data_IF_363837415728
#
_entry.id   IF_363837415728
#
_cell.length_a   1.000
_cell.length_b   1.000
_cell.length_c   1.000
_cell.angle_alpha   90.00
_cell.angle_beta   90.00
_cell.angle_gamma   90.00
#
_symmetry.space_group_name_H-M   'P 1'
#
loop_
_entity.id
_entity.type
_entity.pdbx_description
1 polymer ?
#
# COMPACT_ATOMS: atom_id res chain seq x y z
N UNK A 1 -35.66 -19.24 -35.17
CA UNK A 1 -35.43 -19.78 -33.94
C UNK A 1 -33.88 -20.16 -33.60
N UNK A 2 -32.96 -21.14 -34.52
CA UNK A 2 -31.68 -20.79 -34.99
C UNK A 2 -30.84 -19.49 -34.82
N UNK A 3 -31.35 -18.90 -35.54
CA UNK A 3 -30.20 -17.43 -35.33
C UNK A 3 -30.11 -16.76 -34.40
N UNK A 4 -31.37 -16.68 -34.12
CA UNK A 4 -31.59 -15.97 -32.83
C UNK A 4 -30.64 -16.35 -31.50
N UNK A 5 -30.75 -17.34 -31.41
CA UNK A 5 -29.88 -18.43 -30.31
C UNK A 5 -28.38 -18.17 -30.19
N UNK A 6 -28.06 -18.07 -31.64
CA UNK A 6 -26.56 -18.02 -32.63
C UNK A 6 -26.22 -16.68 -32.20
N UNK A 7 -26.59 -15.31 -32.17
CA UNK A 7 -26.83 -14.09 -31.76
C UNK A 7 -26.59 -13.75 -30.76
N UNK A 8 -27.80 -14.34 -29.71
CA UNK A 8 -27.69 -14.66 -28.09
C UNK A 8 -26.25 -14.96 -27.65
N UNK A 9 -25.82 -16.57 -28.03
CA UNK A 9 -24.17 -16.60 -27.87
C UNK A 9 -22.99 -15.79 -28.20
N UNK A 10 -23.11 -15.07 -29.17
CA UNK A 10 -21.99 -14.29 -29.46
C UNK A 10 -22.00 -13.01 -28.68
N UNK A 11 -23.20 -12.32 -28.72
CA UNK A 11 -23.31 -11.03 -27.44
C UNK A 11 -23.18 -12.07 -26.01
N UNK A 12 -23.32 -12.92 -25.59
CA UNK A 12 -22.58 -13.95 -24.58
C UNK A 12 -21.21 -13.34 -24.38
N UNK A 13 -20.74 -14.05 -25.56
CA UNK A 13 -19.03 -14.34 -25.71
C UNK A 13 -18.07 -12.95 -25.88
N UNK A 14 -18.65 -11.56 -26.22
CA UNK A 14 -18.84 -10.63 -26.81
C UNK A 14 -18.48 -9.18 -25.15
N UNK A 15 -19.42 -9.52 -24.63
CA UNK A 15 -19.65 -9.37 -23.12
C UNK A 15 -18.15 -9.77 -21.98
N UNK A 16 -18.32 -11.25 -22.25
CA UNK A 16 -17.48 -11.91 -21.51
C UNK A 16 -15.91 -11.63 -22.29
N UNK A 17 -15.44 -11.54 -23.28
CA UNK A 17 -14.37 -10.88 -23.51
C UNK A 17 -13.89 -9.36 -23.01
N UNK A 18 -15.13 -8.17 -23.22
CA UNK A 18 -14.91 -7.09 -22.78
C UNK A 18 -14.84 -7.05 -21.10
N UNK A 19 -15.48 -8.05 -20.52
CA UNK A 19 -15.29 -8.13 -18.77
C UNK A 19 -13.97 -8.52 -18.37
N UNK A 20 -13.25 -9.53 -19.35
CA UNK A 20 -11.95 -10.34 -18.70
C UNK A 20 -11.02 -9.33 -19.52
N UNK A 21 -11.30 -8.44 -20.77
CA UNK A 21 -10.13 -7.32 -20.93
C UNK A 21 -10.46 -6.42 -19.37
N UNK A 22 -11.70 -6.13 -19.45
CA UNK A 22 -11.70 -4.79 -18.34
C UNK A 22 -11.09 -5.21 -16.79
N UNK A 23 -11.38 -6.76 -16.36
CA UNK A 23 -10.66 -7.57 -14.99
C UNK A 23 -8.99 -7.28 -14.92
N UNK A 24 -8.45 -7.52 -16.20
CA UNK A 24 -7.20 -7.69 -16.10
C UNK A 24 -6.72 -5.93 -16.50
N UNK A 25 -7.59 -5.25 -16.85
CA UNK A 25 -6.83 -4.00 -17.47
C UNK A 25 -7.28 -2.69 -15.57
N UNK A 26 -8.15 -3.13 -15.51
CA UNK A 26 -8.51 -2.38 -14.30
C UNK A 26 -7.43 -2.50 -13.25
N UNK A 27 -7.02 -1.30 -12.14
CA UNK A 27 -6.34 -1.37 -11.43
C UNK A 27 -6.71 -2.69 -10.42
N UNK A 28 -6.59 -3.72 -10.18
CA UNK A 28 -7.00 -4.30 -8.61
C UNK A 28 -5.99 -4.16 -7.58
N UNK A 29 -7.02 -3.55 -6.95
CA UNK A 29 -6.30 -2.99 -5.16
C UNK A 29 -6.34 -4.61 -4.54
N UNK A 30 -5.19 -5.41 -4.55
CA UNK A 30 -5.04 -6.18 -3.73
C UNK A 30 -4.74 -5.87 -2.37
N UNK A 31 -6.09 -5.75 -1.29
CA UNK A 31 -5.61 -5.59 0.11
C UNK A 31 -5.41 -6.89 0.72
N UNK A 32 -3.86 -7.22 0.70
CA UNK A 32 -3.82 -8.41 1.44
C UNK A 32 -4.08 -8.09 3.07
N UNK A 33 -4.97 -9.75 3.63
CA UNK A 33 -4.88 -9.82 4.94
C UNK A 33 -3.46 -9.02 5.64
N UNK A 34 -4.23 -8.26 6.74
CA UNK A 34 -3.09 -7.61 7.98
C UNK A 34 -1.98 -9.10 8.36
N UNK A 35 -1.20 -9.14 7.96
CA UNK A 35 0.07 -10.44 8.19
C UNK A 35 -0.20 -10.58 9.80
N UNK A 36 -0.88 -11.61 10.38
CA UNK A 36 -0.75 -11.70 12.07
C UNK A 36 1.08 -12.00 12.53
N UNK A 37 1.51 -10.82 13.04
CA UNK A 37 3.00 -10.32 13.44
C UNK A 37 4.11 -10.43 12.68
N UNK A 38 4.51 -8.96 12.90
CA UNK A 38 5.89 -8.77 13.01
C UNK A 38 6.08 -8.05 14.61
N UNK A 39 5.40 -8.45 15.90
CA UNK A 39 5.59 -8.04 16.64
C UNK A 39 6.88 -8.27 17.24
N UNK A 40 7.51 -7.64 17.19
CA UNK A 40 8.85 -7.70 17.81
C UNK A 40 8.25 -7.78 19.57
N UNK A 41 7.83 -9.02 20.06
CA UNK A 41 7.27 -9.04 21.14
C UNK A 41 8.85 -8.73 22.13
N UNK A 42 8.73 -8.20 23.43
CA UNK A 42 9.75 -7.47 24.30
C UNK A 42 10.24 -6.01 24.32
N UNK A 43 10.10 -5.32 23.30
CA UNK A 43 10.79 -4.10 23.12
C UNK A 43 9.45 -2.75 23.71
N UNK A 44 8.50 -2.75 24.43
CA UNK A 44 7.88 -1.60 24.58
C UNK A 44 7.03 -1.26 23.62
N UNK A 45 7.62 -1.72 22.09
CA UNK A 45 6.52 -0.97 20.99
C UNK A 45 6.42 -2.39 20.40
N UNK A 46 5.00 -2.25 19.22
CA UNK A 46 4.50 -3.32 18.15
C UNK A 46 5.05 -2.47 17.12
N UNK A 47 5.84 -2.97 16.39
CA UNK A 47 6.57 -2.48 14.71
C UNK A 47 5.59 -3.21 13.46
N UNK A 48 5.04 -2.93 12.73
CA UNK A 48 4.57 -3.63 11.55
C UNK A 48 4.65 -3.13 10.24
N UNK A 49 4.39 -3.74 9.40
CA UNK A 49 4.10 -3.50 7.74
C UNK A 49 2.82 -3.62 7.11
N UNK A 50 2.21 -2.51 6.44
CA UNK A 50 1.28 -2.83 5.59
C UNK A 50 1.76 -2.44 3.98
N UNK A 51 1.57 -3.96 3.46
CA UNK A 51 1.97 -3.28 2.09
C UNK A 51 0.74 -3.66 1.21
N UNK A 52 0.33 -2.72 0.30
CA UNK A 52 -0.74 -2.51 -0.85
C UNK A 52 0.42 -2.75 -2.32
N UNK A 53 -0.05 -3.85 -2.82
CA UNK A 53 0.26 -3.62 -4.16
C UNK A 53 -0.46 -3.82 -5.76
N UNK A 54 -0.28 -2.28 -5.84
CA UNK A 54 -1.25 -1.76 -6.54
C UNK A 54 -0.39 -2.21 -8.07
N UNK A 55 -0.99 -2.74 -9.12
CA UNK A 55 -0.62 -2.72 -10.44
C UNK A 55 -0.99 -1.02 -11.34
N UNK A 56 -0.40 -1.05 -10.74
CA UNK A 56 -0.12 0.92 -11.58
C UNK A 56 1.37 1.01 -11.40
N UNK A 57 1.32 1.61 -12.94
CA UNK A 57 2.64 1.39 -13.68
C UNK A 57 4.01 2.34 -13.16
N UNK A 58 3.65 3.29 -11.47
CA UNK A 58 4.42 4.58 -11.18
C UNK A 58 4.03 3.63 -9.49
N UNK A 59 3.05 3.08 -9.23
CA UNK A 59 3.38 2.67 -7.80
C UNK A 59 2.93 1.00 -7.64
N UNK A 60 4.02 0.64 -8.11
CA UNK A 60 4.19 -1.33 -8.15
C UNK A 60 3.41 -1.29 -6.50
N UNK A 61 4.24 -1.15 -5.48
CA UNK A 61 4.44 -1.41 -4.02
C UNK A 61 4.26 -0.13 -3.34
N UNK A 62 3.22 0.06 -2.40
CA UNK A 62 3.09 1.08 -1.19
C UNK A 62 2.79 -0.02 -0.32
N UNK A 63 3.50 0.90 0.58
CA UNK A 63 3.92 0.27 1.88
C UNK A 63 3.31 1.61 3.30
N UNK A 64 2.58 0.70 3.99
CA UNK A 64 2.90 1.47 5.57
C UNK A 64 3.63 1.02 6.89
N UNK A 65 4.59 1.53 7.19
CA UNK A 65 4.90 1.37 8.29
C UNK A 65 4.46 1.68 9.67
N UNK A 66 3.95 0.96 10.50
CA UNK A 66 3.82 1.71 11.84
C UNK A 66 4.98 0.98 13.02
N UNK A 67 4.78 1.91 14.16
CA UNK A 67 5.72 1.57 15.48
C UNK A 67 4.32 2.39 16.48
N UNK A 68 3.97 1.16 17.19
CA UNK A 68 2.70 1.38 18.16
C UNK A 68 3.79 1.59 19.77
N UNK A 69 3.85 2.11 20.76
CA UNK A 69 4.28 2.24 21.96
C UNK A 69 3.18 1.36 22.67
N UNK A 70 3.53 0.30 23.55
CA UNK A 70 2.82 -0.33 24.31
C UNK A 70 3.04 -0.95 25.68
N UNK A 71 2.84 -0.65 26.70
CA UNK A 71 2.76 -1.60 28.02
C UNK A 71 3.91 -3.13 27.54
N UNK A 72 3.86 -3.47 28.79
CA UNK A 72 4.57 -5.01 29.11
C UNK A 72 3.53 -6.01 28.36
N UNK A 73 2.53 -6.11 28.56
CA UNK A 73 0.84 -6.68 28.06
C UNK A 73 1.16 -6.79 26.50
N UNK A 74 1.75 -5.54 26.13
CA UNK A 74 1.28 -5.31 24.48
C UNK A 74 0.25 -4.37 24.13
N UNK A 75 -0.28 -3.80 25.07
CA UNK A 75 -1.33 -2.85 25.13
C UNK A 75 -0.77 -1.22 24.81
N UNK A 76 -1.27 -1.08 23.81
CA UNK A 76 -1.04 0.25 23.59
C UNK A 76 -1.24 1.45 24.82
N UNK A 77 0.04 2.36 24.62
CA UNK A 77 0.06 3.41 25.87
C UNK A 77 -1.00 4.37 25.31
N UNK A 78 -1.49 4.99 26.72
CA UNK A 78 -2.47 6.34 26.32
C UNK A 78 -2.17 7.43 25.28
N UNK A 79 -0.83 8.03 25.36
CA UNK A 79 -0.22 8.45 24.79
C UNK A 79 -0.06 7.94 23.07
N UNK A 80 0.10 7.05 22.97
CA UNK A 80 -0.27 6.15 21.41
C UNK A 80 -1.50 6.68 20.99
N UNK A 81 -1.96 7.30 21.45
CA UNK A 81 -3.07 8.22 20.87
C UNK A 81 -2.76 9.67 19.99
N UNK A 82 -1.60 9.92 19.80
CA UNK A 82 -0.71 11.16 19.53
C UNK A 82 -0.29 10.61 18.48
N UNK A 83 -0.42 10.93 16.93
CA UNK A 83 0.08 10.68 15.83
C UNK A 83 1.00 11.04 15.02
N UNK A 84 2.06 10.08 14.61
CA UNK A 84 2.70 10.64 13.86
C UNK A 84 2.39 10.28 12.45
N UNK A 85 2.25 11.22 11.51
CA UNK A 85 2.14 10.49 10.46
C UNK A 85 2.90 11.44 9.15
N UNK A 86 4.02 10.17 8.48
CA UNK A 86 5.25 10.90 7.50
C UNK A 86 4.80 10.26 6.44
N UNK A 87 5.06 10.84 5.68
CA UNK A 87 4.95 10.65 4.01
C UNK A 87 5.48 11.90 2.73
N UNK A 88 5.98 11.37 1.79
CA UNK A 88 6.15 10.08 1.50
C UNK A 88 7.76 10.14 1.40
N UNK A 89 8.09 8.69 1.45
CA UNK A 89 9.53 7.88 0.97
C UNK A 89 9.85 7.28 -0.72
N UNK A 90 9.64 9.01 -1.42
CA UNK A 90 9.66 8.51 -2.70
C UNK A 90 10.99 8.82 -3.46
N UNK A 91 11.31 7.50 -4.06
CA UNK A 91 12.83 6.95 -4.25
C UNK A 91 13.70 6.20 -3.29
N UNK A 92 13.09 6.36 -2.01
CA UNK A 92 14.15 5.70 -1.17
C UNK A 92 13.17 4.12 -0.36
N UNK A 93 12.05 3.60 -1.13
CA UNK A 93 11.46 3.02 -0.96
C UNK A 93 12.35 1.66 -0.16
N UNK A 94 13.52 0.95 -1.01
CA UNK A 94 14.63 0.55 -0.72
C UNK A 94 15.11 0.48 0.70
N UNK A 95 15.30 1.11 1.20
CA UNK A 95 16.16 1.75 2.85
C UNK A 95 15.02 1.39 3.67
N UNK A 96 13.77 1.50 3.25
CA UNK A 96 12.77 2.42 4.55
C UNK A 96 11.86 -0.22 4.71
N UNK A 97 12.00 -0.48 3.18
CA UNK A 97 12.08 -1.95 3.44
C UNK A 97 12.62 -2.97 4.34
N UNK A 98 13.96 -2.76 5.10
CA UNK A 98 14.87 -2.91 5.76
C UNK A 98 14.45 -2.74 7.78
N UNK A 99 14.25 -1.28 7.00
CA UNK A 99 14.02 -0.81 8.60
C UNK A 99 13.26 0.29 8.65
N UNK A 100 12.25 0.85 9.90
CA UNK A 100 12.16 2.23 10.18
C UNK A 100 13.34 2.70 10.83
N UNK A 101 13.57 4.14 9.78
CA UNK A 101 14.68 4.97 10.12
C UNK A 101 14.58 5.42 11.64
N UNK A 102 16.30 5.30 11.91
CA UNK A 102 16.24 5.77 13.44
C UNK A 102 15.55 6.87 13.92
N UNK A 103 15.48 7.99 13.47
CA UNK A 103 14.80 9.09 14.05
C UNK A 103 12.99 8.86 14.13
N UNK A 104 12.48 8.03 13.47
CA UNK A 104 11.47 7.96 13.52
C UNK A 104 10.57 7.23 14.45
N UNK A 105 12.17 6.31 15.40
CA UNK A 105 12.04 5.63 16.25
C UNK A 105 11.65 6.34 17.74
N UNK A 106 12.87 7.96 17.39
CA UNK A 106 12.61 8.26 18.65
C UNK A 106 11.36 9.25 19.12
N UNK A 107 10.09 9.36 18.36
CA UNK A 107 9.19 9.55 18.13
C UNK A 107 8.41 8.49 19.60
N UNK A 108 8.21 7.21 19.32
CA UNK A 108 7.86 6.45 20.24
C UNK A 108 8.80 6.39 21.34
N UNK A 109 9.70 6.18 21.12
CA UNK A 109 11.01 6.21 22.25
C UNK A 109 10.59 7.36 23.37
N UNK A 110 10.47 8.58 23.10
CA UNK A 110 10.85 9.81 23.84
C UNK A 110 9.74 10.38 24.57
N UNK A 111 8.64 10.30 23.05
CA UNK A 111 7.67 10.70 23.14
C UNK A 111 6.29 10.15 23.50
N UNK A 112 5.99 8.74 23.61
CA UNK A 112 4.99 7.55 23.39
C UNK A 112 4.12 7.97 22.61
N UNK A 113 4.76 8.47 21.45
CA UNK A 113 3.90 8.58 19.93
C UNK A 113 3.49 7.57 18.87
N UNK A 114 2.15 6.83 18.83
CA UNK A 114 2.37 6.09 17.22
C UNK A 114 2.99 7.06 16.28
N UNK A 115 3.87 6.16 15.19
CA UNK A 115 4.07 6.54 14.47
C UNK A 115 3.94 5.83 12.92
N UNK A 116 3.26 6.49 11.81
CA UNK A 116 3.17 5.80 10.73
C UNK A 116 3.90 6.78 9.43
N UNK A 117 4.52 5.25 8.69
CA UNK A 117 5.30 6.30 7.93
C UNK A 117 4.99 5.15 6.20
N UNK A 118 4.53 6.36 5.46
CA UNK A 118 4.18 5.69 4.22
C UNK A 118 5.26 6.11 3.29
N UNK A 119 5.50 4.79 2.46
CA UNK A 119 6.53 4.99 1.34
C UNK A 119 5.88 4.11 -0.32
N UNK A 120 6.01 4.52 -0.98
CA UNK A 120 6.01 4.03 -2.07
C UNK A 120 7.34 4.17 -2.97
N UNK A 121 7.17 2.71 -3.82
CA UNK A 121 8.22 2.48 -4.59
C UNK A 121 7.97 3.14 -5.75
N UNK A 122 8.44 4.18 -6.55
CA UNK A 122 7.97 4.58 -7.60
C UNK A 122 9.03 4.20 -8.53
N UNK A 123 8.86 4.20 -9.59
CA UNK A 123 9.41 3.34 -11.15
C UNK A 123 9.99 4.63 -11.71
N UNK A 124 11.06 5.31 -10.72
CA UNK A 124 11.93 6.42 -11.98
C UNK A 124 12.34 6.14 -13.22
N UNK A 125 12.34 5.13 -13.39
CA UNK A 125 13.13 4.45 -14.93
C UNK A 125 12.17 4.88 -16.03
N UNK A 126 10.58 5.16 -15.90
CA UNK A 126 9.77 5.96 -16.89
C UNK A 126 10.48 7.43 -17.26
N UNK A 127 11.40 7.91 -17.97
CA UNK A 127 12.22 8.97 -18.07
C UNK A 127 11.43 9.27 -19.15
N UNK A 128 10.76 8.33 -20.31
CA UNK A 128 10.71 8.85 -21.81
C UNK A 128 9.02 9.31 -21.86
N UNK A 129 8.27 9.26 -20.19
CA UNK A 129 7.00 9.75 -20.34
C UNK A 129 6.19 10.01 -19.43
N UNK A 130 7.13 11.66 -19.26
CA UNK A 130 6.72 12.46 -17.97
C UNK A 130 5.81 12.85 -18.10
N UNK A 131 5.39 13.43 -19.02
CA UNK A 131 3.91 13.75 -19.30
C UNK A 131 2.29 12.54 -18.68
N UNK A 132 3.02 10.92 -18.98
CA UNK A 132 1.80 10.25 -18.35
C UNK A 132 2.53 10.64 -16.88
N UNK A 133 3.45 10.58 -16.01
CA UNK A 133 3.58 10.76 -14.57
C UNK A 133 2.87 11.58 -14.07
N UNK A 134 2.31 12.32 -14.49
CA UNK A 134 1.69 13.45 -13.98
C UNK A 134 0.10 13.83 -13.99
N UNK A 135 -0.14 13.09 -15.58
CA UNK A 135 -1.49 12.11 -15.84
C UNK A 135 -2.15 11.10 -14.92
N UNK A 136 -1.04 10.63 -14.04
CA UNK A 136 -1.48 9.39 -13.41
C UNK A 136 -1.66 9.62 -12.39
N UNK A 137 -0.72 10.42 -11.90
CA UNK A 137 -0.67 10.57 -10.16
C UNK A 137 -2.15 11.42 -9.50
N UNK A 138 -2.46 12.21 -10.59
CA UNK A 138 -3.87 13.40 -10.60
C UNK A 138 -5.17 12.16 -10.69
N UNK A 139 -4.84 10.90 -10.92
CA UNK A 139 -6.17 9.93 -11.12
C UNK A 139 -6.14 9.73 -9.34
N UNK A 140 -5.10 9.21 -8.79
CA UNK A 140 -4.98 8.78 -7.48
C UNK A 140 -5.22 9.37 -6.43
N UNK A 141 -5.48 11.24 -6.86
CA UNK A 141 -5.81 11.66 -5.83
C UNK A 141 -7.72 12.46 -6.14
#
# INVERSE_FOLDING_TARGET
MKKKIQFFLLMILFISGVMFYWYFHSPQIFYPALPEQNCIRGKGFLEGIFEIRANLPLNRITSVRYIIPTDENGVPLRSASNIVFYAPFNGEAASMRKRMPLWLRDFPEKYGFSVFSLTIEANVKITNFTDQYYRELLKII
#
